data_IF_609686399000
#
_entry.id   IF_609686399000
#
_cell.length_a   1.000
_cell.length_b   1.000
_cell.length_c   1.000
_cell.angle_alpha   90.00
_cell.angle_beta   90.00
_cell.angle_gamma   90.00
#
_symmetry.space_group_name_H-M   'P 1'
#
loop_
_entity.id
_entity.type
_entity.pdbx_description
1 polymer ?
#
# COMPACT_ATOMS: atom_id res chain seq x y z
N UNK A 1 1.31 7.76 15.06
CA UNK A 1 1.23 7.17 13.56
C UNK A 1 1.47 5.42 13.55
N UNK A 2 1.77 4.51 14.36
CA UNK A 2 1.42 3.47 15.04
C UNK A 2 -0.31 2.83 14.92
N UNK A 3 -0.33 1.81 14.42
CA UNK A 3 -1.81 1.73 13.94
C UNK A 3 -2.41 2.22 13.52
N UNK A 4 -1.59 3.10 12.56
CA UNK A 4 -2.65 4.30 11.32
C UNK A 4 -3.80 3.36 10.41
N UNK A 5 -3.48 2.12 10.13
CA UNK A 5 -4.56 1.26 9.41
C UNK A 5 -4.63 0.13 10.46
N UNK A 6 -6.14 0.34 10.82
CA UNK A 6 -6.26 -0.92 12.23
C UNK A 6 -6.16 -2.23 12.17
N UNK A 7 -5.19 -3.07 12.58
CA UNK A 7 -4.86 -4.48 12.91
C UNK A 7 -6.34 -5.31 12.54
N UNK A 8 -7.41 -4.52 13.42
CA UNK A 8 -8.57 -5.39 13.38
C UNK A 8 -9.24 -5.69 12.36
N UNK A 9 -9.11 -4.52 11.72
CA UNK A 9 -10.17 -4.58 10.28
C UNK A 9 -9.07 -5.03 9.59
N UNK A 10 -8.12 -5.03 9.08
CA UNK A 10 -7.19 -5.61 8.34
C UNK A 10 -7.18 -7.37 8.36
N UNK A 11 -7.39 -7.58 9.85
CA UNK A 11 -7.78 -9.16 10.08
C UNK A 11 -9.12 -9.52 9.60
N UNK A 12 -9.70 -8.92 9.53
CA UNK A 12 -11.60 -8.83 9.01
C UNK A 12 -11.73 -8.89 7.77
N UNK A 13 -10.62 -8.06 6.76
CA UNK A 13 -10.41 -7.91 5.25
C UNK A 13 -10.29 -9.21 4.83
N UNK A 14 -9.25 -9.90 5.72
CA UNK A 14 -8.57 -10.94 5.03
C UNK A 14 -9.10 -12.11 5.34
N UNK A 15 -9.45 -12.21 6.03
CA UNK A 15 -10.79 -13.35 6.94
C UNK A 15 -11.70 -13.16 5.59
N UNK A 16 -12.71 -12.07 5.16
CA UNK A 16 -13.95 -12.22 4.69
C UNK A 16 -13.16 -11.96 2.65
N UNK A 17 -11.76 -11.94 2.50
CA UNK A 17 -11.35 -12.00 1.43
C UNK A 17 -11.71 -13.89 0.52
N UNK A 18 -12.59 -13.70 -0.48
CA UNK A 18 -12.70 -15.01 -1.00
C UNK A 18 -11.38 -15.86 -1.48
N UNK A 19 -12.05 -17.02 -1.07
CA UNK A 19 -10.35 -18.11 -1.23
C UNK A 19 -9.62 -18.07 -2.98
N UNK A 20 -10.27 -17.40 -4.09
CA UNK A 20 -9.74 -17.30 -5.62
C UNK A 20 -9.07 -15.51 -5.16
N UNK A 21 -9.39 -14.85 -4.71
CA UNK A 21 -8.67 -13.58 -4.34
C UNK A 21 -7.37 -13.49 -3.61
N UNK A 22 -5.93 -13.50 -4.76
CA UNK A 22 -4.81 -13.68 -3.45
C UNK A 22 -4.70 -12.15 -2.86
N UNK A 23 -5.53 -12.16 -2.20
CA UNK A 23 -5.33 -10.62 -1.01
C UNK A 23 -3.76 -10.87 -0.37
N UNK A 24 -3.12 -9.84 -0.10
CA UNK A 24 -2.13 -9.74 0.26
C UNK A 24 -1.88 -8.68 0.92
N UNK A 25 -1.36 -8.64 2.27
CA UNK A 25 -0.99 -7.53 3.15
C UNK A 25 0.34 -7.16 3.08
N UNK A 26 0.57 -5.39 2.88
CA UNK A 26 2.04 -5.10 2.61
C UNK A 26 1.85 -3.62 2.76
N UNK A 27 3.26 -2.68 2.69
CA UNK A 27 3.23 -1.48 2.60
C UNK A 27 3.29 -0.70 1.76
N UNK A 28 1.93 0.07 1.69
CA UNK A 28 2.11 1.33 0.39
C UNK A 28 2.57 2.65 0.83
N UNK A 29 3.81 2.65 -0.27
CA UNK A 29 4.65 4.17 -0.79
C UNK A 29 3.40 5.26 -1.34
N UNK A 30 3.25 6.18 -0.61
CA UNK A 30 2.71 7.40 -1.03
C UNK A 30 3.97 8.08 -1.50
N UNK A 31 3.64 8.74 -3.01
CA UNK A 31 4.68 9.31 -3.37
C UNK A 31 3.96 10.58 -4.42
N UNK A 32 4.65 11.98 -4.88
CA UNK A 32 3.98 12.96 -5.67
C UNK A 32 3.04 13.04 -6.67
N UNK A 33 3.45 12.13 -7.54
CA UNK A 33 3.38 11.91 -8.79
C UNK A 33 3.40 13.50 -9.67
N UNK A 34 2.88 13.70 -10.77
CA UNK A 34 1.64 12.28 -11.71
C UNK A 34 2.51 11.66 -12.74
N UNK A 35 3.93 11.77 -12.60
CA UNK A 35 4.66 10.72 -13.37
C UNK A 35 4.52 9.92 -12.51
N UNK A 36 4.42 8.71 -13.18
CA UNK A 36 4.86 7.08 -12.84
C UNK A 36 6.42 7.01 -12.28
N UNK A 37 6.58 6.04 -11.54
CA UNK A 37 8.14 5.64 -10.79
C UNK A 37 9.26 5.37 -12.12
N UNK A 38 10.19 6.00 -12.03
CA UNK A 38 10.96 4.93 -12.88
C UNK A 38 11.74 3.67 -12.27
N UNK A 39 12.54 3.00 -13.34
CA UNK A 39 12.79 1.57 -12.50
C UNK A 39 14.13 1.68 -11.47
N UNK A 40 14.43 2.91 -11.27
CA UNK A 40 15.42 3.19 -10.70
C UNK A 40 14.70 3.65 -9.66
N UNK A 41 13.83 4.37 -9.17
CA UNK A 41 12.60 4.76 -8.26
C UNK A 41 12.12 3.46 -7.61
N UNK A 42 11.50 2.47 -8.82
CA UNK A 42 10.65 1.45 -7.97
C UNK A 42 11.63 0.67 -7.01
N UNK A 43 12.91 0.56 -8.00
CA UNK A 43 13.89 -0.50 -6.95
C UNK A 43 14.75 -0.10 -6.15
N UNK A 44 14.29 1.34 -5.44
CA UNK A 44 14.66 2.12 -4.56
C UNK A 44 13.47 1.92 -3.50
N UNK A 45 12.39 2.30 -3.53
CA UNK A 45 11.46 1.76 -3.31
C UNK A 45 11.01 0.42 -2.55
N UNK A 46 11.15 -0.33 -2.94
CA UNK A 46 10.93 -1.97 -3.21
C UNK A 46 12.61 -2.56 -2.01
N UNK A 47 13.67 -1.92 -2.20
CA UNK A 47 14.41 -2.23 -1.63
C UNK A 47 14.56 -1.43 -0.01
N UNK A 48 13.49 -0.52 -0.02
CA UNK A 48 12.75 0.56 1.22
C UNK A 48 11.94 -0.29 2.43
N UNK A 49 11.57 -1.63 1.83
CA UNK A 49 10.26 -2.36 1.82
C UNK A 49 9.16 -1.95 1.89
N UNK A 50 8.79 -0.95 0.15
CA UNK A 50 7.52 -1.15 -0.60
C UNK A 50 7.25 -2.14 -1.15
N UNK A 51 5.61 -2.44 -0.59
CA UNK A 51 5.12 -3.76 -1.71
C UNK A 51 4.39 -3.02 -2.79
N UNK A 52 3.83 -1.93 -2.63
CA UNK A 52 3.00 -1.01 -3.51
C UNK A 52 3.64 0.58 -3.45
N UNK A 53 3.09 1.18 -4.80
CA UNK A 53 3.54 2.94 -4.40
C UNK A 53 2.55 3.05 -5.49
N UNK A 54 1.63 4.68 -5.31
CA UNK A 54 1.06 5.21 -5.71
C UNK A 54 0.79 6.90 -4.98
N UNK A 55 0.03 7.89 -5.38
CA UNK A 55 -0.17 9.15 -5.25
C UNK A 55 -1.23 9.73 -4.54
N UNK A 56 -1.55 8.86 -3.86
CA UNK A 56 -2.62 9.54 -2.88
C UNK A 56 -3.17 8.55 -1.38
N UNK A 57 -4.27 8.63 -0.62
CA UNK A 57 -4.03 7.59 0.50
C UNK A 57 -3.12 8.29 2.09
N UNK A 58 -1.69 8.44 1.65
CA UNK A 58 -1.03 8.60 2.45
C UNK A 58 -1.60 10.01 3.54
N UNK A 59 -1.78 11.06 3.11
CA UNK A 59 -2.47 12.24 3.54
C UNK A 59 -4.31 12.21 4.23
N UNK A 60 -4.71 11.22 3.15
CA UNK A 60 -6.04 11.13 4.31
C UNK A 60 -5.81 10.13 5.06
N UNK A 61 -4.91 9.14 5.13
CA UNK A 61 -4.53 8.03 6.25
C UNK A 61 -4.36 9.31 7.84
N UNK A 62 -3.05 10.06 7.41
CA UNK A 62 -2.75 10.78 8.69
C UNK A 62 -3.69 11.65 8.76
N UNK A 63 -4.44 12.37 7.79
CA UNK A 63 -5.53 13.20 8.54
C UNK A 63 -6.87 12.17 9.48
N UNK A 64 -7.29 10.89 8.76
CA UNK A 64 -7.86 10.25 9.78
C UNK A 64 -7.43 10.10 11.70
N UNK A 65 -5.91 9.21 11.22
CA UNK A 65 -5.90 8.95 12.43
C UNK A 65 -5.62 9.84 13.39
N UNK A 66 -5.67 11.44 13.02
CA UNK A 66 -5.78 12.76 13.69
C UNK A 66 -7.00 12.68 14.71
N UNK A 67 -7.80 12.67 13.52
CA UNK A 67 -9.31 12.23 13.98
C UNK A 67 -9.89 11.65 15.09
N UNK A 68 -8.82 10.34 15.20
CA UNK A 68 -9.27 9.37 16.04
C UNK A 68 -10.09 8.23 15.18
N UNK A 69 -10.01 8.08 13.59
CA UNK A 69 -11.10 6.99 13.02
C UNK A 69 -9.88 5.90 12.89
N UNK A 70 -10.74 4.85 13.02
CA UNK A 70 -10.54 3.51 12.26
C UNK A 70 -10.36 4.03 10.74
N UNK A 71 -9.22 3.17 10.38
CA UNK A 71 -8.76 3.36 8.87
C UNK A 71 -8.38 1.76 8.26
N UNK A 72 -9.00 1.52 7.36
CA UNK A 72 -8.74 -0.20 6.56
C UNK A 72 -8.47 0.71 4.93
N UNK A 73 -6.99 0.85 4.66
CA UNK A 73 -6.53 0.59 3.40
C UNK A 73 -6.56 -0.99 2.70
N UNK A 74 -6.45 -0.19 1.43
CA UNK A 74 -7.01 -1.29 0.07
C UNK A 74 -6.58 -0.86 -0.76
N UNK A 75 -5.34 -1.41 -1.70
CA UNK A 75 -4.81 -0.84 -2.68
C UNK A 75 -4.94 -2.05 -3.81
N UNK A 76 -5.89 -1.76 -5.17
CA UNK A 76 -5.57 -2.64 -5.97
C UNK A 76 -4.91 -2.94 -7.19
N UNK A 77 -3.72 -3.59 -6.88
CA UNK A 77 -2.74 -3.48 -8.08
C UNK A 77 -3.17 -3.63 -9.29
N UNK A 78 -2.82 -2.44 -9.85
CA UNK A 78 -3.53 -2.62 -11.78
C UNK A 78 -2.26 -2.76 -12.25
N UNK A 79 -1.17 -2.86 -11.99
CA UNK A 79 0.08 -3.40 -13.08
C UNK A 79 1.20 -3.49 -11.97
N UNK A 80 1.98 -4.51 -12.56
CA UNK A 80 3.36 -4.40 -12.34
C UNK A 80 4.22 -3.30 -12.28
N UNK A 81 5.56 -2.92 -11.03
CA UNK A 81 6.30 -2.19 -11.23
C UNK A 81 7.48 -2.87 -12.40
N UNK A 82 7.98 -1.72 -13.08
CA UNK A 82 8.80 -2.51 -14.37
C UNK A 82 9.99 -2.65 -13.56
N UNK A 83 10.55 -3.89 -12.85
CA UNK A 83 11.70 -4.06 -12.00
C UNK A 83 11.54 -5.98 -12.86
N UNK A 84 13.00 -5.58 -13.77
CA UNK A 84 13.32 -7.06 -14.52
C UNK A 84 13.27 -7.83 -13.27
N UNK A 85 13.34 -9.27 -13.48
CA UNK A 85 13.40 -10.69 -12.72
C UNK A 85 14.71 -10.37 -11.62
N UNK A 86 14.93 -10.59 -10.64
CA UNK A 86 16.12 -10.54 -10.09
C UNK A 86 17.21 -11.88 -10.28
N UNK A 87 18.12 -11.42 -10.87
CA UNK A 87 19.22 -12.51 -11.11
C UNK A 87 19.59 -13.28 -9.98
#
# INVERSE_FOLDING_TARGET
MLDAYDPELRRLALALAPPELRAREGVYCGVGGPSYETVAECRFLQRVGADAVGETTVSEAVAARHCGLRLLGLSLITNAAPLPPED
#
